data_IF_743226871451
#
_entry.id   IF_743226871451
#
_cell.length_a   1.000
_cell.length_b   1.000
_cell.length_c   1.000
_cell.angle_alpha   90.00
_cell.angle_beta   90.00
_cell.angle_gamma   90.00
#
_symmetry.space_group_name_H-M   'P 1'
#
loop_
_entity.id
_entity.type
_entity.pdbx_description
1 polymer ?
#
# COMPACT_ATOMS: atom_id res chain seq x y z
N UNK A 1 -22.59 -30.29 7.93
CA UNK A 1 -21.31 -30.36 7.62
C UNK A 1 -21.16 -29.86 5.85
N UNK A 2 -20.42 -28.73 6.44
CA UNK A 2 -20.42 -27.59 5.23
C UNK A 2 -18.98 -28.02 3.95
N UNK A 3 -19.35 -28.14 3.20
CA UNK A 3 -18.19 -28.34 1.92
C UNK A 3 -17.50 -27.61 1.71
N UNK A 4 -16.35 -27.69 2.21
CA UNK A 4 -15.16 -27.01 1.43
C UNK A 4 -15.35 -26.96 -0.20
N UNK A 5 -15.20 -25.79 -0.38
CA UNK A 5 -14.96 -25.80 -2.56
C UNK A 5 -13.90 -25.51 -2.07
N UNK A 6 -13.36 -26.77 -3.04
CA UNK A 6 -11.83 -26.34 -3.81
C UNK A 6 -11.71 -24.75 -4.53
N UNK A 7 -10.41 -24.61 -4.41
CA UNK A 7 -9.87 -23.12 -4.39
C UNK A 7 -9.82 -23.15 -6.25
N UNK A 8 -9.42 -24.25 -6.62
CA UNK A 8 -9.64 -24.77 -8.49
C UNK A 8 -11.03 -24.79 -9.11
N UNK A 9 -11.82 -24.78 -8.46
CA UNK A 9 -13.42 -24.94 -9.17
C UNK A 9 -13.43 -23.34 -9.18
N UNK A 10 -13.89 -22.60 -8.01
CA UNK A 10 -13.62 -21.43 -8.00
C UNK A 10 -13.23 -20.25 -9.27
N UNK A 11 -11.97 -20.91 -9.18
CA UNK A 11 -11.26 -20.15 -10.59
C UNK A 11 -11.75 -20.10 -11.82
N UNK A 12 -12.34 -21.84 -12.10
CA UNK A 12 -12.79 -22.70 -13.83
C UNK A 12 -13.93 -21.72 -13.73
N UNK A 13 -15.26 -21.53 -12.77
CA UNK A 13 -16.13 -20.91 -13.00
C UNK A 13 -16.05 -19.55 -12.90
N UNK A 14 -14.58 -18.12 -12.36
CA UNK A 14 -14.88 -17.20 -12.57
C UNK A 14 -14.18 -16.97 -14.35
N UNK A 15 -13.27 -18.07 -14.91
CA UNK A 15 -12.99 -17.89 -16.06
C UNK A 15 -14.19 -18.16 -17.66
N UNK A 16 -14.90 -18.53 -17.11
CA UNK A 16 -16.18 -18.49 -17.83
C UNK A 16 -17.13 -17.56 -18.15
N UNK A 17 -17.38 -16.54 -17.29
CA UNK A 17 -17.80 -15.28 -17.25
C UNK A 17 -17.29 -14.52 -18.23
N UNK A 18 -16.17 -14.66 -19.19
CA UNK A 18 -15.07 -13.54 -19.62
C UNK A 18 -15.47 -13.58 -21.50
N UNK A 19 -16.21 -14.13 -21.88
CA UNK A 19 -16.74 -14.54 -23.13
C UNK A 19 -18.33 -13.76 -23.40
N UNK A 20 -18.36 -12.52 -23.33
CA UNK A 20 -19.39 -12.10 -23.97
C UNK A 20 -18.99 -10.58 -24.12
N UNK A 21 -18.61 -9.62 -24.67
CA UNK A 21 -18.77 -8.59 -25.04
C UNK A 21 -18.61 -7.99 -26.35
N UNK A 22 -20.24 -7.90 -26.80
CA UNK A 22 -19.67 -6.87 -28.00
C UNK A 22 -20.12 -5.43 -27.76
N UNK A 23 -19.17 -4.37 -28.07
CA UNK A 23 -19.03 -3.34 -27.56
C UNK A 23 -19.36 -2.43 -28.58
N UNK A 24 -20.57 -1.91 -29.02
CA UNK A 24 -21.16 -0.99 -30.10
C UNK A 24 -20.58 0.38 -29.63
N UNK A 25 -19.92 1.45 -30.67
CA UNK A 25 -19.76 2.64 -30.68
C UNK A 25 -20.91 3.73 -30.55
N UNK A 26 -20.40 4.84 -29.47
CA UNK A 26 -21.20 5.80 -29.50
C UNK A 26 -20.35 6.88 -29.50
N UNK A 27 -20.87 8.09 -30.55
CA UNK A 27 -19.77 9.01 -30.94
C UNK A 27 -20.15 10.30 -30.26
N UNK A 28 -18.99 10.98 -30.11
CA UNK A 28 -19.15 12.80 -30.00
C UNK A 28 -20.29 13.27 -28.90
N UNK A 29 -19.92 13.94 -27.76
CA UNK A 29 -19.96 15.41 -27.44
C UNK A 29 -18.85 16.04 -26.66
N UNK A 30 -18.54 16.95 -26.97
CA UNK A 30 -17.60 17.61 -26.29
C UNK A 30 -18.09 19.11 -25.76
N UNK A 31 -17.62 19.11 -24.18
CA UNK A 31 -17.37 20.17 -23.16
C UNK A 31 -17.63 20.06 -21.82
N UNK A 32 -16.56 19.95 -20.74
CA UNK A 32 -16.94 20.05 -19.31
C UNK A 32 -15.69 18.80 -18.86
N UNK A 33 -14.70 18.91 -19.03
CA UNK A 33 -13.56 17.67 -18.83
C UNK A 33 -12.92 17.56 -18.08
N UNK A 34 -13.60 18.03 -16.41
CA UNK A 34 -12.84 17.85 -15.22
C UNK A 34 -12.90 17.19 -13.75
N UNK A 35 -14.17 16.39 -13.96
CA UNK A 35 -15.15 15.42 -12.89
C UNK A 35 -15.99 14.39 -13.09
N UNK A 36 -16.33 14.37 -14.60
CA UNK A 36 -17.18 13.88 -15.02
C UNK A 36 -16.76 12.34 -15.45
N UNK A 37 -15.48 11.84 -16.13
CA UNK A 37 -14.77 11.08 -16.59
C UNK A 37 -14.20 9.63 -15.56
N UNK A 38 -14.06 10.42 -14.45
CA UNK A 38 -13.61 9.61 -12.73
C UNK A 38 -14.56 8.98 -12.24
N UNK A 39 -15.95 8.88 -12.61
CA UNK A 39 -16.71 7.59 -12.21
C UNK A 39 -17.58 7.02 -13.42
N UNK A 40 -16.48 6.70 -13.87
CA UNK A 40 -17.53 5.30 -14.61
C UNK A 40 -17.45 4.01 -13.97
N UNK A 41 -18.72 3.59 -13.59
CA UNK A 41 -19.04 2.38 -12.56
C UNK A 41 -18.70 1.31 -13.30
N UNK A 42 -17.99 0.33 -12.63
CA UNK A 42 -18.14 -1.09 -12.76
C UNK A 42 -19.68 -1.43 -12.69
N UNK A 43 -19.98 -2.13 -13.44
CA UNK A 43 -21.13 -2.82 -13.86
C UNK A 43 -21.91 -3.45 -11.76
N UNK A 44 -22.60 -2.73 -11.88
CA UNK A 44 -23.31 -3.18 -10.33
C UNK A 44 -24.01 -4.67 -9.67
N UNK A 45 -23.39 -5.34 -10.55
CA UNK A 45 -24.07 -6.76 -10.69
C UNK A 45 -22.90 -7.38 -9.42
N UNK A 46 -21.80 -6.87 -8.73
CA UNK A 46 -20.99 -7.55 -7.34
C UNK A 46 -22.09 -7.67 -5.97
N UNK A 47 -22.49 -8.88 -6.19
CA UNK A 47 -23.16 -9.60 -5.56
C UNK A 47 -22.31 -9.23 -3.70
N UNK A 48 -22.75 -8.01 -3.46
CA UNK A 48 -22.29 -7.76 -1.87
C UNK A 48 -22.75 -8.61 -1.15
N UNK A 49 -21.91 -9.46 -0.11
CA UNK A 49 -22.58 -10.41 0.58
C UNK A 49 -22.91 -9.52 1.96
N UNK A 50 -24.53 -9.36 2.59
CA UNK A 50 -25.06 -8.14 3.58
C UNK A 50 -24.03 -8.30 4.71
N UNK A 51 -23.13 -9.54 5.26
CA UNK A 51 -22.37 -9.58 6.04
C UNK A 51 -21.76 -8.41 5.79
N UNK A 52 -21.46 -8.05 4.73
CA UNK A 52 -20.09 -7.42 4.56
C UNK A 52 -20.93 -5.57 4.85
N UNK A 53 -21.61 -5.61 4.08
CA UNK A 53 -22.52 -4.61 3.88
C UNK A 53 -22.64 -4.03 5.68
N UNK A 54 -23.19 -4.81 6.26
CA UNK A 54 -23.61 -4.54 7.93
C UNK A 54 -22.53 -4.12 8.54
N UNK A 55 -21.26 -4.91 8.40
CA UNK A 55 -20.09 -4.61 8.97
C UNK A 55 -19.38 -3.00 8.40
N UNK A 56 -19.82 -2.77 7.19
CA UNK A 56 -19.04 -1.62 6.69
C UNK A 56 -20.32 -0.47 7.10
N UNK A 57 -21.32 -0.27 7.08
CA UNK A 57 -22.03 0.23 7.91
C UNK A 57 -21.98 0.31 9.08
N UNK A 58 -21.70 -0.91 9.61
CA UNK A 58 -21.45 -0.28 11.49
C UNK A 58 -19.93 0.60 11.03
N UNK A 59 -18.99 0.29 10.72
CA UNK A 59 -18.00 0.62 10.63
C UNK A 59 -17.54 2.34 9.90
N UNK A 60 -18.82 2.58 9.03
CA UNK A 60 -18.06 3.45 7.74
C UNK A 60 -19.78 4.60 8.69
N UNK A 61 -20.57 4.16 8.93
CA UNK A 61 -22.03 5.01 9.40
C UNK A 61 -22.29 5.57 7.73
N UNK A 62 -22.43 6.91 7.85
CA UNK A 62 -23.15 7.93 7.01
C UNK A 62 -22.39 7.92 5.70
N UNK A 63 -20.91 7.80 5.63
CA UNK A 63 -19.90 7.43 4.76
C UNK A 63 -20.14 5.99 3.91
N UNK A 64 -21.08 5.24 4.46
CA UNK A 64 -20.38 3.97 3.50
C UNK A 64 -21.04 3.98 2.14
N UNK A 65 -21.84 4.91 1.60
CA UNK A 65 -22.31 5.05 0.39
C UNK A 65 -21.36 5.42 -0.35
N UNK A 66 -20.74 6.71 0.32
CA UNK A 66 -19.51 7.36 -0.96
C UNK A 66 -18.40 6.12 -0.55
N UNK A 67 -17.99 5.84 0.29
CA UNK A 67 -17.09 4.78 0.44
C UNK A 67 -17.14 3.57 -0.98
N UNK A 68 -18.70 2.79 -1.00
CA UNK A 68 -18.76 1.94 -1.74
C UNK A 68 -18.69 2.53 -3.39
N UNK A 69 -19.48 3.87 -3.45
CA UNK A 69 -19.14 4.48 -4.87
C UNK A 69 -17.89 5.06 -4.98
N UNK A 70 -16.39 5.13 -4.45
CA UNK A 70 -15.31 5.35 -4.90
C UNK A 70 -14.74 3.63 -4.79
N UNK A 71 -14.72 2.85 -4.03
CA UNK A 71 -14.47 1.66 -4.13
C UNK A 71 -14.97 0.90 -5.73
N UNK A 72 -15.87 1.11 -6.01
CA UNK A 72 -16.53 0.82 -7.48
C UNK A 72 -15.96 1.33 -8.65
N UNK A 73 -15.40 2.62 -8.47
CA UNK A 73 -14.87 3.51 -9.36
C UNK A 73 -13.31 3.14 -9.74
N UNK A 74 -13.05 3.28 -11.07
CA UNK A 74 -11.69 3.19 -11.67
C UNK A 74 -10.89 4.26 -11.16
N UNK A 75 -9.56 3.45 -10.20
CA UNK A 75 -8.16 4.15 -9.66
C UNK A 75 -7.42 4.86 -10.43
N UNK A 76 -7.01 6.09 -10.32
CA UNK A 76 -6.37 6.89 -11.25
C UNK A 76 -4.64 5.83 -11.65
N UNK A 77 -4.07 6.12 -12.52
CA UNK A 77 -3.31 5.48 -13.08
C UNK A 77 -1.85 6.52 -12.55
N UNK A 78 -0.69 5.41 -11.87
CA UNK A 78 0.38 6.68 -10.75
C UNK A 78 1.33 6.30 -11.64
N UNK A 79 2.61 6.89 -11.50
CA UNK A 79 4.10 6.58 -11.67
C UNK A 79 5.01 7.20 -10.76
N UNK A 80 5.91 6.28 -10.58
CA UNK A 80 6.93 7.17 -9.42
C UNK A 80 8.24 7.29 -10.12
N UNK A 81 8.92 8.21 -10.38
CA UNK A 81 10.10 8.47 -11.65
C UNK A 81 11.54 7.75 -10.30
N UNK A 82 12.31 7.19 -11.23
CA UNK A 82 12.90 6.61 -10.50
C UNK A 82 14.50 7.33 -10.52
N UNK A 83 14.86 8.11 -9.13
CA UNK A 83 16.22 9.11 -9.42
C UNK A 83 17.16 8.30 -9.30
N UNK A 84 17.56 7.00 -9.18
CA UNK A 84 18.77 6.83 -9.67
C UNK A 84 18.97 6.24 -10.66
N UNK A 85 17.94 6.50 -11.74
CA UNK A 85 18.62 6.30 -12.82
C UNK A 85 17.97 7.28 -14.48
N UNK A 86 17.16 8.13 -13.83
CA UNK A 86 16.59 9.16 -14.36
C UNK A 86 16.24 10.51 -13.32
N UNK A 87 15.42 11.87 -14.03
CA UNK A 87 15.17 12.58 -13.46
C UNK A 87 13.57 13.13 -13.43
N UNK A 88 12.94 13.80 -12.68
CA UNK A 88 11.63 14.03 -13.20
C UNK A 88 11.72 15.28 -14.27
N UNK A 89 12.61 16.09 -14.60
CA UNK A 89 12.35 16.96 -15.90
C UNK A 89 12.38 15.61 -17.16
N UNK A 90 13.51 15.17 -17.27
CA UNK A 90 13.63 14.37 -18.45
C UNK A 90 12.33 13.58 -18.49
N UNK A 91 11.72 13.18 -17.16
CA UNK A 91 10.18 12.20 -17.57
C UNK A 91 9.77 12.65 -17.80
N UNK A 92 9.46 13.79 -17.33
CA UNK A 92 8.20 15.03 -17.79
C UNK A 92 8.46 15.51 -19.35
N UNK A 93 9.49 15.67 -19.71
CA UNK A 93 9.54 16.15 -21.29
C UNK A 93 9.48 15.20 -22.03
N UNK A 94 10.18 13.52 -21.44
CA UNK A 94 9.48 12.30 -22.17
C UNK A 94 8.29 11.95 -22.86
N UNK A 95 7.25 12.42 -21.45
CA UNK A 95 6.31 11.79 -21.78
C UNK A 95 5.06 12.81 -22.11
N UNK A 96 5.54 14.19 -22.16
CA UNK A 96 4.65 15.01 -22.73
C UNK A 96 3.77 15.32 -23.73
N UNK A 97 4.57 14.80 -24.42
CA UNK A 97 3.84 14.38 -26.14
C UNK A 97 2.28 13.91 -26.38
N UNK A 98 2.42 12.72 -25.57
CA UNK A 98 1.25 12.04 -25.50
C UNK A 98 0.76 11.62 -23.64
N UNK A 99 0.88 12.35 -22.87
CA UNK A 99 0.69 12.14 -21.41
C UNK A 99 0.28 13.19 -20.52
N UNK A 100 -0.58 13.92 -19.97
CA UNK A 100 -0.63 14.73 -18.95
C UNK A 100 -0.30 14.01 -17.78
N UNK A 101 0.74 14.66 -17.31
CA UNK A 101 1.23 14.29 -15.88
C UNK A 101 0.90 15.41 -14.54
N UNK A 102 0.15 15.33 -13.77
CA UNK A 102 -0.34 15.72 -12.15
C UNK A 102 0.67 15.32 -11.28
N UNK A 103 1.26 16.17 -10.39
CA UNK A 103 1.93 16.10 -9.54
C UNK A 103 1.09 15.34 -8.19
N UNK A 104 1.68 14.47 -7.59
CA UNK A 104 1.10 13.52 -6.57
C UNK A 104 1.80 14.55 -5.26
N UNK A 105 0.95 15.45 -3.91
CA UNK A 105 1.28 16.07 -3.71
C UNK A 105 2.52 15.57 -2.64
N UNK A 106 1.87 14.08 -2.00
CA UNK A 106 2.96 13.44 -1.08
C UNK A 106 4.36 12.75 -1.20
N UNK A 107 4.54 13.35 -2.51
CA UNK A 107 5.50 12.60 -2.92
C UNK A 107 6.11 13.41 -4.45
N UNK A 108 7.52 13.85 -4.19
CA UNK A 108 7.78 14.14 -5.49
C UNK A 108 8.28 13.98 -6.94
N UNK A 109 8.34 12.85 -6.62
CA UNK A 109 8.54 12.17 -7.80
C UNK A 109 7.33 11.37 -8.15
N UNK A 110 6.22 11.49 -7.98
CA UNK A 110 5.00 10.70 -7.80
C UNK A 110 4.31 11.44 -9.12
N UNK A 111 3.41 10.81 -9.68
CA UNK A 111 2.71 11.85 -10.58
C UNK A 111 1.07 11.00 -11.23
N UNK A 112 0.21 11.49 -10.63
CA UNK A 112 -1.12 10.82 -11.78
C UNK A 112 -0.87 10.76 -13.18
N UNK A 113 -1.42 9.53 -13.79
CA UNK A 113 -0.68 9.91 -15.34
C UNK A 113 -1.83 9.57 -16.21
N UNK A 114 -2.39 10.32 -17.24
CA UNK A 114 -3.16 10.34 -18.11
C UNK A 114 -3.10 10.35 -19.45
N UNK A 115 -3.81 9.40 -20.58
CA UNK A 115 -3.16 9.66 -21.95
C UNK A 115 -4.27 10.75 -22.23
N UNK A 116 -3.52 11.52 -22.93
CA UNK A 116 -4.08 12.79 -23.84
C UNK A 116 -5.25 12.35 -24.56
N UNK A 117 -5.53 11.31 -25.52
CA UNK A 117 -6.78 11.28 -25.77
C UNK A 117 -7.89 10.38 -25.35
N UNK A 118 -7.49 9.77 -23.71
CA UNK A 118 -8.60 9.50 -22.97
C UNK A 118 -8.77 8.03 -23.02
N UNK A 119 -7.36 7.49 -23.84
CA UNK A 119 -7.61 5.42 -24.10
C UNK A 119 -6.97 5.59 -22.91
N UNK A 120 -7.31 4.37 -22.54
CA UNK A 120 -6.86 3.33 -21.62
C UNK A 120 -5.29 2.77 -22.02
N UNK A 121 -3.71 2.68 -21.45
CA UNK A 121 -2.93 2.24 -21.95
C UNK A 121 -2.33 1.67 -20.82
N UNK A 122 -1.58 0.18 -20.83
CA UNK A 122 -1.00 -0.66 -19.94
C UNK A 122 0.27 0.43 -19.77
N UNK A 123 0.32 0.82 -18.86
CA UNK A 123 2.00 1.64 -18.17
C UNK A 123 2.82 0.66 -17.98
N UNK A 124 2.47 -0.12 -18.14
CA UNK A 124 3.83 -1.69 -17.97
C UNK A 124 4.19 -1.77 -18.93
N UNK A 125 3.66 -1.64 -20.18
CA UNK A 125 4.28 -1.57 -21.41
C UNK A 125 4.95 -0.16 -22.03
N UNK A 126 5.33 0.57 -20.70
CA UNK A 126 6.41 1.84 -21.62
C UNK A 126 7.38 1.56 -21.75
N UNK A 127 7.90 2.03 -22.88
CA UNK A 127 9.53 2.43 -22.55
C UNK A 127 10.44 2.35 -21.23
N UNK A 128 9.99 3.61 -20.54
CA UNK A 128 10.30 4.27 -19.31
C UNK A 128 10.27 3.39 -18.35
N UNK A 129 8.98 2.43 -18.54
CA UNK A 129 8.77 1.54 -17.12
C UNK A 129 9.90 0.45 -17.68
N UNK A 130 10.38 -0.03 -18.64
CA UNK A 130 11.11 -1.48 -18.87
C UNK A 130 12.49 -0.88 -18.63
N UNK A 131 12.97 0.10 -19.35
CA UNK A 131 14.44 1.23 -18.56
C UNK A 131 14.56 0.81 -17.02
N UNK A 132 13.56 0.99 -16.22
CA UNK A 132 13.83 1.52 -14.65
C UNK A 132 13.36 2.59 -14.47
N UNK A 133 13.79 3.93 -15.41
CA UNK A 133 13.67 5.24 -15.29
C UNK A 133 12.08 5.46 -14.45
N UNK A 134 10.71 4.69 -14.96
CA UNK A 134 9.86 5.16 -13.76
C UNK A 134 9.46 3.62 -12.99
N UNK A 135 8.79 3.69 -12.02
CA UNK A 135 7.74 2.64 -11.47
C UNK A 135 6.39 2.52 -11.77
N UNK A 136 5.49 1.93 -12.30
CA UNK A 136 3.74 1.73 -11.64
C UNK A 136 3.77 2.02 -10.62
N UNK A 137 3.17 2.73 -9.34
CA UNK A 137 2.94 2.61 -8.43
C UNK A 137 1.77 3.21 -7.55
N UNK A 138 0.84 2.39 -7.26
CA UNK A 138 -0.29 3.42 -6.73
C UNK A 138 0.38 4.91 -5.24
N UNK A 139 -0.37 5.85 -6.06
CA UNK A 139 -0.53 7.01 -4.81
C UNK A 139 -0.38 6.89 -3.84
N UNK A 140 -1.42 6.00 -2.63
CA UNK A 140 -1.32 5.89 -1.38
C UNK A 140 -0.38 5.12 -1.16
N UNK A 141 0.63 3.98 -1.73
CA UNK A 141 1.80 3.36 -1.64
C UNK A 141 2.42 3.65 -1.90
N UNK A 142 2.90 5.69 -2.20
CA UNK A 142 3.97 6.11 -2.16
C UNK A 142 4.13 6.68 -0.74
N UNK A 143 3.32 6.76 0.18
CA UNK A 143 3.50 7.10 1.22
C UNK A 143 4.30 7.05 2.51
N UNK A 144 4.34 5.26 3.11
CA UNK A 144 4.95 4.62 3.87
C UNK A 144 6.41 4.97 3.72
N UNK A 145 7.50 4.84 2.16
CA UNK A 145 8.76 5.16 2.48
C UNK A 145 8.87 6.12 2.57
N UNK A 146 8.23 7.64 2.44
CA UNK A 146 8.08 9.15 2.34
C UNK A 146 8.08 9.60 3.50
N UNK A 147 7.24 9.09 4.69
CA UNK A 147 7.03 8.83 6.21
C UNK A 147 8.26 7.97 7.26
N UNK A 148 8.89 7.12 6.53
CA UNK A 148 9.87 6.37 6.73
C UNK A 148 11.03 6.97 6.45
N UNK A 149 11.15 8.48 5.54
CA UNK A 149 12.21 8.98 5.20
C UNK A 149 13.83 8.48 5.62
N UNK A 150 14.16 7.18 5.17
CA UNK A 150 15.51 6.39 4.68
C UNK A 150 16.30 7.99 4.43
N UNK A 151 17.63 7.84 5.21
CA UNK A 151 18.57 8.26 4.87
C UNK A 151 19.90 7.85 4.45
N UNK A 152 20.54 8.65 3.31
CA UNK A 152 21.89 7.36 2.67
C UNK A 152 22.75 7.58 3.81
N UNK A 153 23.66 5.62 4.07
CA UNK A 153 24.20 5.51 4.92
C UNK A 153 23.78 4.56 5.68
N UNK A 154 22.35 4.79 6.07
CA UNK A 154 21.37 3.76 7.08
C UNK A 154 21.51 2.16 6.45
N UNK A 155 21.09 1.60 7.50
CA UNK A 155 20.69 -0.04 7.43
C UNK A 155 19.20 0.20 7.44
N UNK A 156 18.62 -0.30 6.68
CA UNK A 156 16.93 -0.03 6.74
C UNK A 156 16.49 -1.76 6.25
N UNK A 157 15.64 -2.45 6.58
CA UNK A 157 14.74 -3.35 6.39
C UNK A 157 13.46 -2.83 6.00
N UNK A 158 12.99 -3.11 4.61
CA UNK A 158 11.52 -4.04 4.39
C UNK A 158 11.54 -5.43 4.50
N UNK A 159 10.68 -5.29 5.48
CA UNK A 159 9.99 -6.61 6.25
C UNK A 159 9.35 -7.25 5.12
N UNK A 160 8.27 -7.01 4.45
CA UNK A 160 7.30 -7.48 3.29
C UNK A 160 7.49 -7.00 2.20
N UNK A 161 8.90 -7.07 1.92
CA UNK A 161 9.20 -5.85 0.55
C UNK A 161 8.59 -6.01 -0.71
N UNK A 162 8.37 -7.72 -1.23
CA UNK A 162 7.61 -8.18 -2.34
C UNK A 162 5.91 -7.26 -2.18
N UNK A 163 6.08 -6.87 -3.90
CA UNK A 163 7.14 -7.05 -5.46
C UNK A 163 8.08 -5.94 -5.51
N UNK A 164 8.21 -4.94 -4.34
CA UNK A 164 9.43 -4.08 -4.42
C UNK A 164 9.02 -2.78 -4.99
N UNK A 165 7.85 -2.22 -4.63
CA UNK A 165 7.19 -1.24 -5.32
C UNK A 165 7.64 -0.39 -4.25
N UNK A 166 7.69 -0.68 -2.58
CA UNK A 166 8.41 0.60 -1.63
C UNK A 166 9.66 0.01 -1.47
N UNK A 167 10.40 -1.10 -1.77
CA UNK A 167 11.69 -1.14 -1.33
C UNK A 167 12.56 -0.31 -2.58
N UNK A 168 12.00 -0.32 -3.58
CA UNK A 168 12.83 0.65 -4.78
C UNK A 168 13.23 2.22 -4.43
N UNK A 169 11.44 2.65 -4.09
CA UNK A 169 11.21 4.11 -3.04
C UNK A 169 12.53 4.22 -2.38
N UNK A 170 12.51 3.16 -1.24
CA UNK A 170 13.34 3.11 0.00
C UNK A 170 14.71 3.13 -0.16
N UNK A 171 15.63 2.63 -1.40
CA UNK A 171 16.66 2.22 -2.31
C UNK A 171 16.80 4.16 -3.03
N UNK A 172 15.89 4.20 -3.25
CA UNK A 172 16.10 5.74 -4.11
C UNK A 172 16.56 6.81 -2.96
N UNK A 173 15.94 7.19 -2.43
CA UNK A 173 16.00 7.80 -1.36
C UNK A 173 17.44 7.50 -0.29
N UNK A 174 17.89 6.03 -0.03
CA UNK A 174 18.97 5.68 0.33
C UNK A 174 20.26 6.30 -0.93
N UNK A 175 19.65 6.70 -1.91
CA UNK A 175 20.64 6.71 -3.07
C UNK A 175 21.71 5.68 -2.82
N UNK A 176 21.57 4.69 -3.19
CA UNK A 176 22.34 3.28 -3.12
C UNK A 176 23.02 3.25 -2.14
N UNK A 177 23.53 3.88 -1.17
CA UNK A 177 24.08 4.15 0.16
C UNK A 177 23.14 3.59 1.52
N UNK A 178 24.28 2.92 2.24
CA UNK A 178 24.41 1.68 3.32
C UNK A 178 23.78 0.63 2.68
N UNK A 179 22.82 0.01 3.84
CA UNK A 179 22.45 -1.57 3.30
C UNK A 179 21.20 -1.31 3.85
N UNK A 180 20.21 -2.10 2.39
CA UNK A 180 19.13 -2.09 2.46
C UNK A 180 18.53 -3.98 2.61
N UNK A 181 18.04 -4.52 3.76
CA UNK A 181 17.74 -6.06 3.63
C UNK A 181 15.98 -5.95 3.03
N UNK A 182 16.04 -6.23 2.14
CA UNK A 182 14.76 -6.70 1.90
C UNK A 182 14.27 -8.02 1.97
N UNK A 183 12.89 -8.38 2.76
CA UNK A 183 12.74 -9.64 2.95
C UNK A 183 10.68 -9.72 2.36
N UNK A 184 10.78 -10.82 1.79
CA UNK A 184 9.52 -11.62 1.85
C UNK A 184 9.59 -13.27 1.96
N UNK A 185 8.54 -13.74 2.24
CA UNK A 185 8.24 -15.37 3.08
C UNK A 185 7.95 -16.11 1.46
N UNK A 186 7.40 -15.77 0.93
CA UNK A 186 6.97 -15.91 -0.46
C UNK A 186 8.28 -16.05 -1.97
N UNK A 187 9.30 -17.30 -1.62
CA UNK A 187 10.30 -16.99 -3.10
C UNK A 187 10.05 -17.08 -4.73
N UNK A 188 8.21 -17.45 -4.78
CA UNK A 188 7.91 -16.47 -5.91
C UNK A 188 7.63 -15.41 -6.19
N UNK A 189 7.34 -14.61 -4.70
CA UNK A 189 7.59 -12.89 -4.87
C UNK A 189 8.72 -12.48 -4.62
N UNK A 190 9.39 -13.33 -4.25
CA UNK A 190 11.18 -12.28 -4.23
C UNK A 190 11.28 -12.66 -5.97
N UNK A 191 11.09 -13.59 -6.63
CA UNK A 191 11.71 -13.73 -8.17
C UNK A 191 11.41 -11.89 -8.70
N UNK A 192 10.00 -11.83 -8.62
CA UNK A 192 9.46 -10.51 -8.95
C UNK A 192 10.10 -9.02 -8.29
N UNK A 193 10.19 -9.35 -6.82
CA UNK A 193 11.12 -8.13 -6.18
C UNK A 193 13.02 -7.99 -6.79
N UNK A 194 13.83 -9.38 -6.63
CA UNK A 194 14.63 -9.14 -7.41
C UNK A 194 14.82 -8.55 -8.88
N UNK A 195 14.03 -8.90 -9.92
CA UNK A 195 13.53 -8.19 -11.42
C UNK A 195 13.32 -6.91 -11.12
N UNK A 196 12.70 -6.44 -10.03
CA UNK A 196 12.08 -5.05 -10.55
C UNK A 196 13.55 -4.15 -9.61
N UNK A 197 13.80 -4.93 -8.39
CA UNK A 197 15.80 -4.42 -7.96
C UNK A 197 16.40 -3.96 -8.79
N UNK A 198 16.82 -5.03 -9.56
CA UNK A 198 17.46 -4.73 -11.15
C UNK A 198 17.07 -4.35 -11.90
N UNK A 199 15.63 -3.91 -12.14
CA UNK A 199 15.30 -3.19 -13.23
C UNK A 199 15.27 -1.48 -13.02
N UNK A 200 15.42 -1.29 -11.40
CA UNK A 200 15.09 -0.14 -10.82
C UNK A 200 16.86 0.85 -10.51
N UNK A 201 17.86 -0.28 -10.40
CA UNK A 201 19.39 -0.02 -10.61
C UNK A 201 19.65 0.03 -9.34
N UNK A 202 19.28 -0.96 -8.26
CA UNK A 202 19.22 -0.65 -6.75
C UNK A 202 20.28 -1.72 -6.72
N UNK A 203 21.06 -1.31 -5.88
CA UNK A 203 22.65 -1.83 -5.80
C UNK A 203 23.28 -2.08 -4.31
N UNK A 204 22.75 -1.34 -3.59
CA UNK A 204 23.07 -1.70 -1.80
C UNK A 204 21.75 -2.13 -1.11
N UNK A 205 21.75 -3.70 -1.86
CA UNK A 205 20.52 -4.33 -1.50
C UNK A 205 20.95 -5.96 -0.87
N UNK A 206 20.23 -6.49 0.26
CA UNK A 206 20.31 -7.83 0.13
C UNK A 206 18.84 -8.34 0.15
N UNK A 207 18.56 -9.44 -0.88
CA UNK A 207 17.12 -10.17 -0.78
C UNK A 207 17.16 -11.31 0.30
N UNK A 208 16.24 -11.24 1.36
CA UNK A 208 15.79 -12.34 2.25
C UNK A 208 14.50 -13.42 1.90
N UNK A 209 14.78 -14.49 2.10
CA UNK A 209 13.35 -15.12 2.42
C UNK A 209 13.42 -15.76 3.96
N UNK A 210 12.88 -14.89 4.77
CA UNK A 210 12.91 -15.38 6.43
C UNK A 210 11.64 -15.17 6.69
N UNK A 211 10.99 -16.34 7.20
CA UNK A 211 9.72 -16.27 8.74
C UNK A 211 9.99 -15.18 9.59
N UNK A 212 8.94 -14.38 10.28
CA UNK A 212 9.15 -13.75 11.67
C UNK A 212 9.75 -14.26 12.88
N UNK A 213 9.81 -16.06 13.01
CA UNK A 213 10.50 -16.46 14.21
C UNK A 213 11.77 -16.36 13.78
N UNK A 214 12.59 -16.24 12.28
CA UNK A 214 13.85 -16.26 11.93
C UNK A 214 14.34 -15.08 12.17
N UNK A 215 13.81 -14.04 11.67
CA UNK A 215 13.91 -12.66 12.86
C UNK A 215 14.00 -12.49 13.98
N UNK A 216 13.06 -12.76 14.88
CA UNK A 216 13.39 -12.99 16.39
C UNK A 216 14.89 -13.70 16.58
N UNK A 217 14.68 -15.07 15.88
CA UNK A 217 16.22 -15.85 16.23
C UNK A 217 17.28 -14.84 16.22
N UNK A 218 17.25 -14.08 15.06
CA UNK A 218 18.64 -13.18 14.67
C UNK A 218 18.22 -12.06 15.84
N UNK A 219 17.63 -11.13 16.36
CA UNK A 219 17.40 -10.31 17.45
C UNK A 219 18.02 -10.89 18.61
N UNK A 220 17.96 -12.38 18.93
CA UNK A 220 18.41 -12.93 20.04
C UNK A 220 19.85 -13.59 19.92
N UNK A 221 20.45 -13.89 18.75
CA UNK A 221 21.95 -13.83 18.49
C UNK A 221 22.81 -13.12 18.26
N UNK A 222 22.46 -12.14 18.09
CA UNK A 222 23.08 -10.75 17.28
C UNK A 222 22.35 -9.82 18.16
N UNK A 223 22.33 -9.55 19.15
CA UNK A 223 21.97 -7.95 19.90
C UNK A 223 22.09 -6.75 19.88
N UNK A 224 23.02 -7.08 18.97
CA UNK A 224 23.85 -5.62 18.31
C UNK A 224 23.58 -5.68 16.98
N UNK A 225 23.26 -6.23 15.91
CA UNK A 225 22.39 -5.93 14.98
C UNK A 225 20.81 -5.58 15.17
N UNK A 226 20.74 -4.19 14.61
CA UNK A 226 19.66 -3.51 14.62
C UNK A 226 19.63 -2.42 12.98
N UNK A 227 18.54 -2.41 12.91
CA UNK A 227 18.01 -1.29 12.02
C UNK A 227 17.84 0.12 12.15
N UNK A 228 18.43 1.61 11.63
CA UNK A 228 18.17 2.67 11.71
C UNK A 228 16.70 2.19 11.63
N UNK A 229 16.18 1.96 10.56
CA UNK A 229 15.08 1.91 10.22
C UNK A 229 14.33 1.08 9.66
N UNK A 230 12.64 0.73 9.71
CA UNK A 230 12.27 -0.60 9.35
C UNK A 230 10.58 -0.13 8.75
N UNK A 231 10.60 -0.82 7.53
CA UNK A 231 9.00 -0.83 6.71
C UNK A 231 8.31 -1.91 7.19
N UNK A 232 7.14 -1.87 7.78
CA UNK A 232 6.56 -2.99 7.82
C UNK A 232 4.89 -2.79 6.97
N UNK A 233 5.76 -3.58 5.61
CA UNK A 233 4.23 -3.15 5.27
C UNK A 233 3.43 -4.59 5.40
N UNK A 234 2.60 -4.10 6.01
CA UNK A 234 1.91 -6.05 6.46
C UNK A 234 1.66 -6.78 5.68
N UNK A 235 1.19 -7.86 5.20
CA UNK A 235 -0.04 -8.38 5.29
C UNK A 235 -1.69 -8.20 5.31
N UNK A 236 -2.25 -8.13 4.24
CA UNK A 236 -3.55 -7.60 5.04
C UNK A 236 -4.51 -8.07 4.74
N UNK A 237 -6.04 -7.55 4.80
CA UNK A 237 -7.36 -8.24 4.21
C UNK A 237 -6.97 -7.56 2.88
N UNK A 238 -6.56 -6.14 2.67
CA UNK A 238 -6.49 -5.59 1.48
C UNK A 238 -7.60 -4.63 1.07
N UNK A 239 -9.10 -4.16 2.26
CA UNK A 239 -10.12 -3.98 1.57
C UNK A 239 -9.96 -2.24 1.48
N UNK A 240 -9.34 -1.71 1.74
CA UNK A 240 -9.20 -0.41 0.66
C UNK A 240 -8.67 0.15 -0.39
N UNK A 241 -8.71 -1.45 -1.24
CA UNK A 241 -7.86 -1.72 -2.43
C UNK A 241 -9.08 -2.88 -3.35
N UNK A 242 -9.99 -2.53 -2.89
CA UNK A 242 -11.09 -2.92 -3.50
C UNK A 242 -10.93 -2.07 -5.26
N UNK A 243 -10.97 -1.18 -5.08
CA UNK A 243 -11.28 -0.12 -6.66
C UNK A 243 -10.31 -1.05 -7.41
N UNK A 244 -9.01 -1.62 -7.34
CA UNK A 244 -7.85 -2.64 -8.00
C UNK A 244 -8.66 -3.40 -8.08
N UNK A 245 -8.85 -4.57 -7.01
CA UNK A 245 -9.56 -5.81 -7.20
C UNK A 245 -11.42 -5.99 -6.45
N UNK A 246 -12.04 -6.05 -7.47
CA UNK A 246 -13.29 -6.91 -6.77
C UNK A 246 -13.63 -8.09 -6.28
N UNK A 247 -12.20 -8.24 -6.67
CA UNK A 247 -12.04 -9.96 -5.63
C UNK A 247 -11.81 -10.07 -4.16
N UNK A 248 -11.71 -8.33 -3.60
CA UNK A 248 -11.55 -8.36 -2.33
C UNK A 248 -12.83 -8.36 -2.16
N UNK A 249 -13.93 -7.94 -2.35
CA UNK A 249 -15.30 -8.17 -1.32
C UNK A 249 -15.48 -9.97 -1.32
N UNK A 250 -15.26 -10.25 -2.53
CA UNK A 250 -15.74 -11.57 -2.69
C UNK A 250 -15.05 -12.62 -1.52
N UNK A 251 -12.99 -12.26 -1.71
CA UNK A 251 -12.68 -12.99 -0.53
C UNK A 251 -13.01 -12.47 0.80
N UNK A 252 -13.72 -11.34 1.44
CA UNK A 252 -13.96 -10.73 2.63
C UNK A 252 -14.49 -11.84 3.68
N UNK A 253 -13.82 -11.99 4.65
CA UNK A 253 -13.73 -12.65 5.87
C UNK A 253 -13.42 -12.44 7.50
N UNK A 254 -14.49 -12.17 7.99
CA UNK A 254 -14.06 -11.56 9.28
C UNK A 254 -13.03 -12.51 10.13
N UNK A 255 -13.08 -13.66 9.63
CA UNK A 255 -12.13 -14.57 10.13
C UNK A 255 -10.54 -14.42 9.89
N UNK A 256 -10.09 -14.37 8.11
CA UNK A 256 -9.27 -14.00 8.17
C UNK A 256 -8.52 -12.91 8.54
N UNK A 257 -9.61 -11.49 8.61
CA UNK A 257 -9.09 -10.20 9.49
C UNK A 257 -8.54 -10.70 11.18
N UNK A 258 -8.80 -11.62 11.41
CA UNK A 258 -8.51 -11.57 13.08
C UNK A 258 -7.17 -12.75 12.83
N UNK A 259 -7.04 -13.28 11.62
CA UNK A 259 -5.52 -13.91 11.86
C UNK A 259 -4.66 -13.35 11.08
N UNK A 260 -4.97 -12.36 10.21
CA UNK A 260 -4.11 -11.20 9.65
C UNK A 260 -3.60 -10.01 10.75
N UNK A 261 -4.60 -9.59 11.84
CA UNK A 261 -3.90 -9.17 12.79
C UNK A 261 -3.54 -9.84 13.77
N UNK A 262 -3.36 -11.16 14.01
CA UNK A 262 -2.36 -12.00 14.97
C UNK A 262 -0.71 -11.75 14.39
N UNK A 263 -1.00 -11.64 12.89
CA UNK A 263 0.19 -11.98 12.21
C UNK A 263 0.97 -10.73 11.98
N UNK A 264 0.03 -9.62 12.19
CA UNK A 264 0.49 -7.98 11.68
C UNK A 264 1.17 -7.72 13.19
N UNK A 265 0.46 -8.06 14.57
CA UNK A 265 1.02 -7.86 16.20
C UNK A 265 2.31 -8.31 15.91
N UNK A 266 2.38 -9.26 15.64
CA UNK A 266 3.86 -10.57 15.79
C UNK A 266 4.85 -9.73 14.95
N UNK A 267 4.80 -9.39 13.81
CA UNK A 267 5.35 -8.23 12.80
C UNK A 267 5.98 -7.02 13.09
N UNK A 268 5.14 -6.24 13.92
CA UNK A 268 5.54 -4.93 14.54
C UNK A 268 6.25 -4.96 15.60
N UNK A 269 5.89 -5.79 16.47
CA UNK A 269 6.70 -6.02 17.48
C UNK A 269 8.03 -6.75 17.51
N UNK A 270 8.36 -7.60 16.21
CA UNK A 270 9.46 -8.19 15.90
C UNK A 270 10.42 -6.99 15.44
N UNK A 271 9.50 -5.77 14.64
CA UNK A 271 10.73 -5.25 13.69
C UNK A 271 11.01 -4.61 15.22
N UNK A 272 10.13 -3.65 15.99
CA UNK A 272 10.19 -2.93 17.12
C UNK A 272 11.23 -3.05 17.90
N UNK A 273 11.47 -4.69 18.09
CA UNK A 273 12.93 -5.35 18.96
C UNK A 273 13.98 -4.97 18.20
N UNK A 274 14.01 -5.31 17.02
CA UNK A 274 15.15 -4.94 15.52
C UNK A 274 15.59 -3.43 15.56
N UNK A 275 15.20 -2.44 16.09
CA UNK A 275 15.12 -1.20 15.79
C UNK A 275 16.18 -0.67 16.74
N UNK A 276 16.96 0.29 16.32
CA UNK A 276 17.89 0.41 17.11
C UNK A 276 17.57 1.77 18.48
N UNK A 277 18.25 2.09 19.43
CA UNK A 277 17.61 3.25 19.99
C UNK A 277 17.41 4.57 19.42
N UNK A 278 16.68 5.21 19.39
CA UNK A 278 15.94 6.12 18.49
C UNK A 278 15.65 5.93 17.01
N UNK A 279 15.99 4.71 16.69
CA UNK A 279 15.49 3.95 15.35
C UNK A 279 13.90 4.50 14.65
N UNK A 280 13.69 4.43 13.59
CA UNK A 280 12.32 4.69 13.12
C UNK A 280 11.82 3.78 12.95
N UNK A 281 10.22 2.92 12.80
CA UNK A 281 9.55 2.31 12.19
C UNK A 281 8.39 2.65 11.53
N UNK A 282 8.40 2.35 10.32
CA UNK A 282 7.16 2.85 9.83
C UNK A 282 5.92 1.63 9.77
N UNK A 283 4.53 0.79 10.15
CA UNK A 283 3.83 0.07 9.81
C UNK A 283 2.85 0.71 9.00
N UNK A 284 2.81 -0.26 7.86
CA UNK A 284 1.37 0.33 6.93
C UNK A 284 0.61 -0.71 6.42
N UNK A 285 -0.88 -0.33 6.24
CA UNK A 285 -1.56 -1.53 5.57
C UNK A 285 -2.25 -0.77 4.24
N UNK A 286 -3.12 -1.66 3.22
CA UNK A 286 -3.65 -1.21 2.27
C UNK A 286 -5.27 -1.41 2.76
N UNK A 287 -5.35 -2.18 4.05
CA UNK A 287 -6.51 -2.42 4.65
C UNK A 287 -7.47 -0.98 5.45
N UNK A 288 -8.73 -0.91 5.38
CA UNK A 288 -9.30 -0.35 6.27
C UNK A 288 -9.76 -0.81 7.41
N UNK A 289 -9.90 -1.92 7.77
CA UNK A 289 -9.96 -2.50 9.23
C UNK A 289 -9.23 -2.55 10.26
N UNK A 290 -9.82 -1.62 11.79
CA UNK A 290 -9.27 -1.08 12.41
C UNK A 290 -8.94 -2.64 13.34
N UNK A 291 -9.06 -3.70 13.17
CA UNK A 291 -8.32 -4.61 13.99
C UNK A 291 -6.95 -4.98 13.36
N UNK A 292 -6.97 -4.31 12.15
CA UNK A 292 -5.68 -4.93 11.50
C UNK A 292 -4.64 -2.92 11.35
N UNK A 293 -4.96 -2.04 11.85
CA UNK A 293 -4.60 -1.26 12.12
C UNK A 293 -4.64 -0.02 13.65
N UNK A 294 -5.39 0.46 14.01
CA UNK A 294 -5.19 1.47 15.26
C UNK A 294 -5.07 0.21 16.25
N UNK A 295 -5.80 -1.13 16.09
CA UNK A 295 -5.93 -2.37 17.38
C UNK A 295 -4.18 -2.84 17.05
N UNK A 296 -3.62 -2.94 15.64
CA UNK A 296 -2.20 -3.39 16.01
C UNK A 296 -1.37 -2.24 16.54
N UNK A 297 -1.18 -1.01 16.23
CA UNK A 297 -0.30 0.05 16.38
C UNK A 297 -1.11 -0.42 18.46
N UNK A 298 -2.33 0.12 18.83
CA UNK A 298 -2.38 -0.05 20.48
C UNK A 298 -1.67 -1.09 20.95
N UNK A 299 -1.73 -2.47 20.48
CA UNK A 299 -0.97 -3.14 20.95
C UNK A 299 0.68 -3.36 21.31
N UNK A 300 0.99 -2.59 20.38
CA UNK A 300 2.62 -2.28 20.36
C UNK A 300 2.75 -1.42 21.43
N UNK A 301 2.12 -0.56 21.62
CA UNK A 301 2.36 1.05 22.64
C UNK A 301 1.72 -0.04 24.23
N UNK A 302 0.79 -0.46 24.45
CA UNK A 302 0.36 -1.30 25.07
C UNK A 302 1.92 -1.89 25.75
N UNK A 303 2.50 -2.65 24.87
CA UNK A 303 3.42 -3.62 25.28
C UNK A 303 5.01 -2.83 25.76
N UNK A 304 4.81 -2.11 25.20
CA UNK A 304 6.40 -0.79 24.88
C UNK A 304 6.10 0.18 25.52
N UNK A 305 6.58 0.54 26.63
CA UNK A 305 6.20 2.21 26.70
C UNK A 305 7.01 2.79 26.24
N UNK A 306 8.48 2.23 25.79
CA UNK A 306 9.18 3.39 24.95
C UNK A 306 9.06 3.64 23.56
N UNK A 307 8.06 2.76 23.59
CA UNK A 307 7.37 3.23 21.83
C UNK A 307 6.67 4.41 21.68
N UNK A 308 7.31 5.17 21.19
CA UNK A 308 6.44 6.51 20.68
C UNK A 308 5.89 6.97 19.17
N UNK A 309 4.37 6.79 19.07
CA UNK A 309 3.77 7.51 17.83
C UNK A 309 3.88 8.84 17.70
N UNK A 310 4.58 8.87 16.41
CA UNK A 310 4.90 9.95 16.24
C UNK A 310 3.77 10.83 15.13
N UNK A 311 3.57 11.69 15.24
CA UNK A 311 2.47 12.48 14.24
C UNK A 311 2.81 12.79 12.82
N UNK A 312 1.93 12.13 12.10
CA UNK A 312 2.39 12.47 10.40
C UNK A 312 1.31 13.49 10.21
N UNK A 313 2.40 14.45 9.69
CA UNK A 313 2.00 16.10 9.22
C UNK A 313 1.12 15.49 7.58
N UNK A 314 0.00 15.52 7.95
CA UNK A 314 -0.99 15.49 6.46
C UNK A 314 -0.83 16.79 6.20
N UNK A 315 -0.74 18.13 6.37
CA UNK A 315 -0.59 19.23 5.97
C UNK A 315 0.45 19.36 4.95
N UNK A 316 1.45 19.02 5.51
CA UNK A 316 2.72 19.01 4.98
C UNK A 316 2.65 18.03 3.82
N UNK A 317 2.14 16.82 3.63
CA UNK A 317 2.51 16.03 2.79
C UNK A 317 1.16 16.23 1.82
N UNK A 318 0.35 17.34 2.09
CA UNK A 318 -0.98 17.84 1.29
C UNK A 318 -1.78 16.73 1.39
N UNK A 319 -1.80 15.67 2.17
CA UNK A 319 -2.59 14.50 2.12
C UNK A 319 -4.59 15.22 3.21
N UNK A 320 -5.19 14.76 2.46
CA UNK A 320 -7.01 15.28 3.32
C UNK A 320 -6.66 13.22 3.51
N UNK A 321 -6.85 13.80 5.16
CA UNK A 321 -6.88 12.40 6.12
C UNK A 321 -8.30 11.99 6.84
N UNK A 322 -8.75 10.52 6.87
CA UNK A 322 -9.90 10.15 7.66
C UNK A 322 -9.46 10.09 9.10
N UNK A 323 -10.45 10.93 10.15
CA UNK A 323 -10.27 10.44 11.12
C UNK A 323 -9.54 8.81 12.12
N UNK A 324 -8.79 8.89 12.73
CA UNK A 324 -8.49 7.36 13.72
C UNK A 324 -9.50 6.91 14.40
N UNK A 325 -10.13 5.61 13.83
CA UNK A 325 -11.29 5.17 14.85
C UNK A 325 -10.54 4.93 16.39
N UNK A 326 -11.04 5.68 17.36
CA UNK A 326 -11.13 5.43 18.45
C UNK A 326 -11.81 4.16 19.41
N UNK A 327 -12.85 3.75 18.53
CA UNK A 327 -13.80 2.32 19.66
C UNK A 327 -14.35 1.72 18.07
N UNK A 328 -14.42 0.38 18.16
CA UNK A 328 -14.83 -0.11 17.31
C UNK A 328 -15.09 -1.53 18.06
N UNK A 329 -16.28 -2.14 18.43
CA UNK A 329 -16.67 -3.17 18.79
C UNK A 329 -15.79 -3.32 20.17
N UNK A 330 -15.10 -4.64 20.61
CA UNK A 330 -14.62 -4.51 21.91
C UNK A 330 -13.08 -4.51 21.29
N UNK A 331 -12.30 -3.61 20.42
CA UNK A 331 -10.88 -3.47 20.47
C UNK A 331 -10.38 -2.71 21.30
N UNK A 332 -9.50 -2.78 22.17
CA UNK A 332 -8.60 -2.15 23.05
C UNK A 332 -7.77 -1.16 21.90
N UNK A 333 -8.10 0.72 22.18
CA UNK A 333 -7.69 1.25 21.37
C UNK A 333 -7.45 2.38 22.33
N UNK A 334 -5.65 3.09 21.36
CA UNK A 334 -5.50 3.62 22.05
C UNK A 334 -5.62 5.31 21.95
N UNK A 335 -5.55 6.23 23.23
CA UNK A 335 -5.77 7.60 21.96
C UNK A 335 -4.71 7.89 21.68
N UNK A 336 -3.60 7.38 21.58
CA UNK A 336 -2.62 8.19 20.02
C UNK A 336 -2.32 7.65 19.25
N UNK A 337 -3.43 6.32 18.83
CA UNK A 337 -3.73 6.47 17.39
C UNK A 337 -4.56 7.95 16.31
N UNK A 338 -4.30 8.93 16.79
CA UNK A 338 -4.55 9.64 16.23
C UNK A 338 -3.84 10.45 15.58
N UNK A 339 -2.27 10.02 16.01
CA UNK A 339 -1.13 10.22 15.06
C UNK A 339 -1.06 10.11 13.98
N UNK A 340 -1.49 8.17 14.15
CA UNK A 340 -1.76 7.94 12.68
C UNK A 340 -2.66 8.59 11.58
N UNK A 341 -1.80 8.01 10.48
CA UNK A 341 -2.96 8.53 9.02
C UNK A 341 -3.32 7.29 8.52
N UNK A 342 -4.87 7.94 8.26
CA UNK A 342 -6.07 6.83 7.70
C UNK A 342 -6.45 7.73 7.09
N UNK A 343 -6.34 6.90 5.67
CA UNK A 343 -7.07 7.51 4.16
C UNK A 343 -8.27 7.01 3.34
N UNK A 344 -9.44 6.88 3.33
CA UNK A 344 -10.46 6.70 2.93
C UNK A 344 -10.37 6.08 1.04
N UNK A 345 -10.67 5.86 0.23
CA UNK A 345 -10.41 6.13 -1.17
C UNK A 345 -11.28 7.52 -1.38
N UNK A 346 -12.11 7.95 -1.29
CA UNK A 346 -12.94 9.40 -1.52
C UNK A 346 -11.75 10.50 -1.08
N UNK A 347 -10.98 10.53 -0.25
CA UNK A 347 -10.23 11.22 0.42
C UNK A 347 -9.32 11.71 -0.54
N UNK A 348 -8.27 11.00 -1.09
CA UNK A 348 -7.36 11.82 -2.25
C UNK A 348 -7.70 11.40 -3.59
N UNK A 349 -9.03 10.57 -3.97
CA UNK A 349 -8.86 9.59 -4.91
C UNK A 349 -7.97 8.50 -5.59
N UNK A 350 -7.61 7.86 -3.96
CA UNK A 350 -6.45 6.90 -3.74
C UNK A 350 -6.92 5.42 -3.68
N UNK A 351 -6.06 4.31 -3.65
CA UNK A 351 -6.47 3.25 -2.69
C UNK A 351 -7.16 3.82 -1.06
N UNK A 352 -7.55 3.06 -0.25
CA UNK A 352 -8.11 3.29 0.65
C UNK A 352 -6.44 2.35 1.71
N UNK A 353 -6.16 3.54 3.00
CA UNK A 353 -4.47 3.08 3.29
C UNK A 353 -4.42 3.70 4.82
N UNK A 354 -3.93 2.83 5.84
CA UNK A 354 -2.94 3.26 6.81
C UNK A 354 -1.80 3.16 7.01
N UNK A 355 -1.19 4.72 7.87
CA UNK A 355 0.04 4.65 8.42
C UNK A 355 0.12 5.03 9.66
N UNK A 356 1.47 4.28 10.08
CA UNK A 356 2.01 4.53 11.76
C UNK A 356 3.13 5.23 11.93
N UNK A 357 3.93 5.94 12.57
CA UNK A 357 5.25 5.91 12.46
C UNK A 357 5.74 5.91 13.61
N UNK A 358 6.50 5.17 13.83
CA UNK A 358 6.76 4.96 15.77
C UNK A 358 8.19 4.97 15.39
N UNK A 359 8.95 5.78 16.66
CA UNK A 359 10.24 5.81 17.25
C UNK A 359 10.10 4.92 18.45
N UNK A 360 11.52 4.30 18.51
CA UNK A 360 12.24 3.49 19.52
C UNK A 360 12.66 4.78 20.33
N UNK A 361 11.85 4.81 21.89
CA UNK A 361 13.15 6.00 22.86
C UNK A 361 14.08 5.03 23.06
N UNK A 362 14.88 5.50 23.73
CA UNK A 362 16.31 5.10 24.73
C UNK A 362 15.57 4.13 25.96
#
# INVERSE_FOLDING_TARGET
>A
MAKLLDIDEVVAEASSIKKDSDLQDVSSDSENHSTAHRLEKIPRDVLVKKRFEDHYRELLGEDYDKFMNYSLSYIRKCIRVNRLKSNVESIKARLSDRWQLEPIPWCSEGFWITYRDGKRFDLGNLMEHHLGYIYVQEAASMIPPVVLDPQPGEVVLDMCAAPGSKTTQIAMYMENSGLLVANDVSGSRLKALGMNMQRCGVNNHVLTMMQEHRFKRIGENHPDFKFDRILVDAPCSGTGTIRKSLKTILMWNPLGITKLSKIQKNLIEIAFNMLKPNGVMVYSTCTIEPEENEAVVSFLLNKYPNAELEYIDDSKLGIKRTPAIKKFKNLEIRPEVENCLRIHPYDNDTEGFFVARIRKKE
#
